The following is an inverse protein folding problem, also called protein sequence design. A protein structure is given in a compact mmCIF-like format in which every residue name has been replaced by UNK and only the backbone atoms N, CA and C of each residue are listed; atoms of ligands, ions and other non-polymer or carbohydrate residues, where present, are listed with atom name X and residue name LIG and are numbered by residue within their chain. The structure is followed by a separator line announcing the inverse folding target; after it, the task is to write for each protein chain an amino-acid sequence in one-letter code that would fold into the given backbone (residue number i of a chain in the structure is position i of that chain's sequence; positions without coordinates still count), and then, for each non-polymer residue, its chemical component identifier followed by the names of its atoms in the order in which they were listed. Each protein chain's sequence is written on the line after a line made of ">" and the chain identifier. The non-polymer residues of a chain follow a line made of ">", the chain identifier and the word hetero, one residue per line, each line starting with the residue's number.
data_IF_646969857453
#
_entry.id   IF_646969857453
#
_cell.length_a   1.000
_cell.length_b   1.000
_cell.length_c   1.000
_cell.angle_alpha   90.00
_cell.angle_beta   90.00
_cell.angle_gamma   90.00
#
_symmetry.space_group_name_H-M   'P 1'
#
loop_
_entity.id
_entity.type
_entity.pdbx_description
1 polymer ?
#
# COMPACT_ATOMS: atom_id res chain seq x y z
N UNK A 1 -4.66 4.10 13.50
CA UNK A 1 -4.20 3.57 14.87
C UNK A 1 -4.69 2.34 14.63
N UNK A 2 -4.54 1.19 15.73
CA UNK A 2 -5.69 0.32 16.04
C UNK A 2 -6.80 0.34 16.32
N UNK A 3 -7.51 -0.40 15.26
CA UNK A 3 -9.22 -0.27 15.37
C UNK A 3 -9.76 -0.21 16.53
N UNK A 4 -10.45 0.27 16.72
CA UNK A 4 -11.17 0.85 18.33
C UNK A 4 -10.32 2.26 19.09
N UNK A 5 -9.06 2.47 18.69
CA UNK A 5 -8.25 3.59 19.46
C UNK A 5 -8.89 4.61 19.34
N UNK A 6 -8.79 4.82 18.52
CA UNK A 6 -9.35 6.34 17.79
C UNK A 6 -10.98 6.53 18.38
N UNK A 7 -11.68 5.48 18.78
CA UNK A 7 -13.05 5.57 19.41
C UNK A 7 -13.14 6.04 20.44
N UNK A 8 -12.38 5.21 21.33
CA UNK A 8 -12.02 5.54 22.97
C UNK A 8 -11.71 7.21 23.34
N UNK A 9 -10.82 7.24 22.02
CA UNK A 9 -10.55 9.01 22.07
C UNK A 9 -11.82 9.97 21.57
N UNK A 10 -12.84 9.28 21.20
CA UNK A 10 -13.65 10.08 20.60
C UNK A 10 -14.84 10.96 21.83
N UNK A 11 -14.76 11.82 22.10
CA UNK A 11 -15.83 12.32 23.19
C UNK A 11 -15.16 13.53 24.28
N UNK A 12 -14.01 13.19 24.54
CA UNK A 12 -12.64 13.59 25.44
C UNK A 12 -12.34 14.97 24.95
N UNK A 13 -12.17 15.59 25.82
CA UNK A 13 -12.14 17.40 26.07
C UNK A 13 -10.39 17.35 25.82
N UNK A 14 -9.90 18.60 25.09
CA UNK A 14 -8.39 19.07 25.46
C UNK A 14 -7.76 19.49 27.08
N UNK A 15 -7.34 18.42 27.19
CA UNK A 15 -6.29 18.24 28.55
C UNK A 15 -7.03 17.62 29.35
N UNK A 16 -7.55 16.76 28.92
CA UNK A 16 -8.21 15.58 29.67
C UNK A 16 -6.85 14.18 29.82
N UNK A 17 -6.48 13.48 31.18
CA UNK A 17 -5.71 12.44 31.39
C UNK A 17 -6.88 11.09 31.76
N UNK A 18 -6.87 10.65 30.00
CA UNK A 18 -7.85 9.30 30.24
C UNK A 18 -6.96 8.14 29.92
N UNK A 19 -7.34 6.66 30.69
CA UNK A 19 -6.97 5.47 30.16
C UNK A 19 -7.88 4.56 28.82
N UNK A 20 -7.19 4.15 27.95
CA UNK A 20 -8.26 3.52 27.60
C UNK A 20 -7.66 1.84 27.22
N UNK A 21 -8.45 0.93 27.85
CA UNK A 21 -8.04 -0.37 26.73
C UNK A 21 -8.10 -1.28 25.91
N UNK A 22 -7.13 -0.81 25.72
CA UNK A 22 -7.71 -1.26 23.68
C UNK A 22 -6.86 -2.40 23.55
N UNK A 23 -7.35 -3.70 22.82
CA UNK A 23 -7.28 -4.72 22.30
C UNK A 23 -6.23 -4.94 20.87
N UNK A 24 -5.40 -5.08 21.11
CA UNK A 24 -4.39 -5.42 19.63
C UNK A 24 -4.78 -6.89 19.05
N UNK A 25 -4.91 -6.66 17.70
CA UNK A 25 -5.12 -7.83 16.64
C UNK A 25 -4.27 -8.50 16.64
N UNK A 26 -4.37 -9.82 16.56
CA UNK A 26 -3.61 -11.45 16.73
C UNK A 26 -2.61 -10.98 15.17
N UNK A 27 -3.07 -10.08 14.14
CA UNK A 27 -1.82 -9.95 13.09
C UNK A 27 -1.04 -8.81 13.33
N UNK A 28 -0.79 -8.00 14.38
CA UNK A 28 -0.02 -7.01 14.66
C UNK A 28 1.53 -7.60 14.65
N UNK A 29 2.32 -6.52 13.83
CA UNK A 29 3.69 -6.61 13.20
C UNK A 29 4.48 -6.67 14.76
N UNK A 30 3.72 -6.53 15.67
CA UNK A 30 5.24 -6.89 16.97
C UNK A 30 4.99 -7.56 17.46
N UNK A 31 5.58 -8.92 17.65
CA UNK A 31 4.94 -10.12 18.22
C UNK A 31 5.10 -9.73 19.83
N UNK A 32 5.32 -9.17 20.59
CA UNK A 32 5.04 -8.74 22.09
C UNK A 32 3.67 -8.27 22.51
N UNK A 33 3.07 -8.14 21.50
CA UNK A 33 2.24 -6.52 21.66
C UNK A 33 0.63 -7.84 20.98
N UNK A 34 1.31 -8.79 20.26
CA UNK A 34 -0.35 -9.85 19.61
C UNK A 34 -1.09 -9.86 20.56
N UNK A 35 -2.62 -10.05 20.69
CA UNK A 35 -3.87 -10.56 21.35
C UNK A 35 -3.43 -10.11 22.82
N UNK A 36 -2.87 -9.21 22.99
CA UNK A 36 -2.50 -8.10 24.21
C UNK A 36 -3.61 -7.06 24.26
N UNK A 37 -4.23 -7.18 25.92
CA UNK A 37 -5.15 -5.99 25.97
C UNK A 37 -4.03 -4.91 26.89
N UNK A 38 -3.93 -3.64 25.90
CA UNK A 38 -2.90 -2.71 26.67
C UNK A 38 -3.55 -1.33 27.41
N UNK A 39 -3.60 -1.14 28.27
CA UNK A 39 -3.89 -0.01 29.03
C UNK A 39 -2.94 1.55 28.30
N UNK A 40 -3.36 2.48 27.78
CA UNK A 40 -3.02 3.80 27.36
C UNK A 40 -3.62 4.70 27.73
N UNK A 41 -2.10 5.58 28.54
CA UNK A 41 -2.50 6.89 29.37
C UNK A 41 -2.44 7.46 28.31
N UNK A 42 -3.35 8.28 27.78
CA UNK A 42 -3.23 9.07 26.75
C UNK A 42 -3.69 10.54 27.66
N UNK A 43 -2.70 11.79 27.13
CA UNK A 43 -2.82 13.28 27.48
C UNK A 43 -3.24 13.47 26.33
N UNK A 44 -4.31 14.27 26.28
CA UNK A 44 -4.97 14.91 25.20
C UNK A 44 -4.46 16.22 25.16
N UNK A 45 -3.65 17.00 24.32
CA UNK A 45 -2.80 18.21 25.02
C UNK A 45 -3.45 18.88 23.83
N UNK A 46 -3.62 19.00 22.84
CA UNK A 46 -4.55 19.58 21.94
C UNK A 46 -5.38 19.37 21.01
N UNK A 47 -6.68 19.66 21.16
CA UNK A 47 -7.66 19.05 19.58
C UNK A 47 -7.61 19.82 18.81
N UNK A 48 -7.34 19.90 17.51
CA UNK A 48 -7.55 20.86 16.27
C UNK A 48 -8.54 20.18 15.75
N UNK A 49 -9.89 21.20 15.20
CA UNK A 49 -10.93 20.72 14.21
C UNK A 49 -10.12 21.39 12.39
N UNK A 50 -10.32 20.22 11.37
CA UNK A 50 -9.45 20.60 10.44
C UNK A 50 -10.65 21.26 9.54
N UNK A 51 -10.67 22.57 9.95
CA UNK A 51 -12.02 23.88 9.48
C UNK A 51 -11.92 23.39 7.49
N UNK A 52 -13.19 23.43 6.66
CA UNK A 52 -12.73 22.80 5.01
C UNK A 52 -12.27 24.45 5.13
N UNK A 53 -11.43 24.71 4.24
CA UNK A 53 -11.09 25.78 3.61
C UNK A 53 -11.92 26.73 2.82
N UNK A 54 -12.32 27.47 2.77
CA UNK A 54 -13.48 28.23 1.54
C UNK A 54 -12.72 28.08 -0.15
N UNK A 55 -13.16 27.80 -1.04
CA UNK A 55 -13.03 26.96 -2.11
C UNK A 55 -12.56 28.59 -3.03
N UNK A 56 -11.88 29.22 -2.52
CA UNK A 56 -10.80 30.29 -3.01
C UNK A 56 -10.02 30.55 -4.22
N UNK A 57 -10.09 31.44 -4.78
CA UNK A 57 -9.07 31.36 -5.99
C UNK A 57 -7.53 30.70 -5.87
N UNK A 58 -7.14 31.26 -4.89
CA UNK A 58 -5.66 30.84 -4.09
C UNK A 58 -5.86 29.15 -3.77
N UNK A 59 -6.63 28.75 -3.24
CA UNK A 59 -6.57 27.47 -3.28
C UNK A 59 -6.99 26.62 -4.53
N UNK A 60 -7.87 27.26 -5.47
CA UNK A 60 -7.83 26.24 -6.63
C UNK A 60 -6.74 26.73 -7.85
N UNK A 61 -6.05 27.22 -7.77
CA UNK A 61 -4.48 28.01 -8.24
C UNK A 61 -3.64 26.46 -7.92
N UNK A 62 -3.27 25.89 -6.81
CA UNK A 62 -2.63 24.71 -6.35
C UNK A 62 -2.92 23.81 -6.61
N UNK A 63 -4.23 23.67 -7.26
CA UNK A 63 -4.45 22.19 -7.63
C UNK A 63 -4.20 22.31 -9.28
N UNK A 64 -3.39 23.38 -9.47
CA UNK A 64 -3.21 23.56 -11.20
C UNK A 64 -4.42 23.92 -12.68
N UNK A 65 -5.51 24.21 -11.46
CA UNK A 65 -6.54 25.32 -12.40
C UNK A 65 -6.27 26.85 -12.38
N UNK A 66 -6.18 27.55 -13.70
CA UNK A 66 -5.77 28.64 -13.56
C UNK A 66 -6.49 29.77 -13.48
N UNK A 67 -7.58 29.30 -13.82
CA UNK A 67 -8.70 30.06 -14.04
C UNK A 67 -9.65 29.98 -12.77
N UNK A 68 -8.72 29.51 -11.66
CA UNK A 68 -9.94 30.01 -10.33
C UNK A 68 -11.31 29.97 -9.85
N UNK A 69 -11.79 28.98 -11.16
CA UNK A 69 -13.43 28.38 -10.79
C UNK A 69 -13.54 27.05 -10.25
N UNK A 70 -14.41 27.00 -9.36
CA UNK A 70 -14.66 26.03 -8.85
C UNK A 70 -15.68 25.11 -9.61
N UNK A 71 -15.82 25.39 -10.59
CA UNK A 71 -16.44 24.79 -12.00
C UNK A 71 -15.54 23.82 -13.09
N UNK A 72 -14.57 24.59 -13.23
CA UNK A 72 -12.83 23.87 -13.54
C UNK A 72 -12.30 23.01 -12.74
N UNK A 73 -12.10 23.01 -11.50
CA UNK A 73 -11.67 22.11 -10.24
C UNK A 73 -12.87 21.11 -10.45
N UNK A 74 -14.41 21.01 -10.43
CA UNK A 74 -14.83 19.98 -10.73
C UNK A 74 -14.84 18.99 -11.88
N UNK A 75 -14.56 19.95 -13.16
CA UNK A 75 -14.58 19.23 -14.69
C UNK A 75 -13.20 18.98 -14.17
N UNK A 76 -12.54 18.83 -13.83
CA UNK A 76 -10.88 18.61 -13.76
C UNK A 76 -10.75 16.89 -12.91
N UNK A 77 -11.18 16.71 -11.55
CA UNK A 77 -11.97 15.96 -10.86
C UNK A 77 -12.58 14.97 -11.42
N UNK A 78 -13.88 14.91 -12.11
CA UNK A 78 -14.81 14.42 -12.88
C UNK A 78 -13.31 13.55 -13.69
N UNK A 79 -13.04 14.45 -14.79
CA UNK A 79 -12.57 13.72 -15.52
C UNK A 79 -11.35 13.18 -15.21
N UNK A 80 -10.73 13.08 -14.53
CA UNK A 80 -9.54 12.06 -13.55
C UNK A 80 -10.39 11.11 -12.52
N UNK A 81 -11.45 11.28 -12.53
CA UNK A 81 -12.07 9.87 -11.90
C UNK A 81 -12.74 9.44 -13.18
N UNK A 82 -13.16 9.53 -14.29
CA UNK A 82 -13.67 8.92 -15.23
C UNK A 82 -12.33 8.10 -15.93
N UNK A 83 -11.38 8.54 -16.33
CA UNK A 83 -9.89 8.02 -16.54
C UNK A 83 -10.03 6.91 -15.90
N UNK A 84 -9.96 7.46 -14.34
CA UNK A 84 -9.79 5.89 -13.41
C UNK A 84 -10.64 4.85 -13.58
N UNK A 85 -11.44 5.42 -13.59
CA UNK A 85 -12.65 4.55 -13.76
C UNK A 85 -13.28 3.79 -15.33
N UNK A 86 -12.42 4.02 -15.80
CA UNK A 86 -12.26 3.36 -17.65
C UNK A 86 -10.81 2.31 -18.04
N UNK A 87 -9.94 2.72 -16.52
CA UNK A 87 -8.80 2.03 -16.49
C UNK A 87 -9.15 1.08 -15.75
N UNK A 88 -9.81 1.32 -14.51
CA UNK A 88 -10.61 0.26 -13.95
C UNK A 88 -11.58 -1.04 -14.36
N UNK A 89 -12.57 -0.61 -14.89
CA UNK A 89 -13.35 -1.15 -15.59
C UNK A 89 -12.30 -2.32 -16.63
N UNK A 90 -11.28 -1.27 -17.73
CA UNK A 90 -10.78 -2.23 -18.79
C UNK A 90 -9.93 -3.52 -18.14
N UNK A 91 -8.95 -2.66 -16.75
CA UNK A 91 -8.04 -3.91 -16.55
C UNK A 91 -9.48 -5.22 -15.74
N UNK A 92 -10.43 -4.78 -15.12
CA UNK A 92 -10.98 -6.07 -14.65
C UNK A 92 -11.71 -7.14 -15.80
N UNK A 93 -12.00 -6.31 -17.17
CA UNK A 93 -12.74 -7.08 -18.18
C UNK A 93 -11.25 -7.91 -18.58
N UNK A 94 -10.09 -7.50 -18.96
CA UNK A 94 -8.81 -8.07 -18.96
C UNK A 94 -8.84 -9.05 -18.23
N UNK A 95 -8.67 -8.66 -17.04
CA UNK A 95 -8.12 -10.11 -15.75
C UNK A 95 -8.84 -11.06 -15.96
N UNK A 96 -10.61 -10.64 -16.20
CA UNK A 96 -11.56 -11.44 -16.43
C UNK A 96 -11.28 -12.56 -17.79
N UNK A 97 -10.78 -12.06 -18.66
CA UNK A 97 -10.64 -12.36 -19.98
C UNK A 97 -8.99 -13.42 -19.81
N UNK A 98 -8.40 -13.11 -19.46
CA UNK A 98 -7.06 -13.70 -19.51
C UNK A 98 -6.76 -14.71 -18.64
N UNK A 99 -7.81 -14.47 -16.97
CA UNK A 99 -8.03 -15.84 -16.00
C UNK A 99 -8.92 -16.99 -16.44
N UNK A 100 -9.60 -16.36 -17.45
CA UNK A 100 -10.92 -17.29 -17.95
C UNK A 100 -9.88 -18.41 -19.40
N UNK A 101 -8.98 -17.55 -20.33
CA UNK A 101 -8.41 -18.26 -21.05
C UNK A 101 -7.14 -18.97 -20.63
N UNK A 102 -5.85 -19.23 -19.21
CA UNK A 102 -5.96 -20.00 -18.97
C UNK A 102 -6.13 -20.88 -17.66
N UNK A 103 -7.63 -20.77 -17.67
CA UNK A 103 -8.09 -21.40 -16.46
C UNK A 103 -8.97 -22.75 -17.58
N UNK A 104 -8.88 -22.27 -18.43
CA UNK A 104 -9.35 -23.58 -20.11
C UNK A 104 -8.55 -23.71 -20.50
N UNK A 105 -6.95 -23.37 -20.67
CA UNK A 105 -6.11 -24.20 -21.92
C UNK A 105 -4.80 -24.05 -20.39
N UNK A 106 -4.35 -25.74 -20.21
CA UNK A 106 -3.11 -25.84 -19.36
C UNK A 106 -2.40 -25.91 -20.50
N UNK A 107 -1.31 -25.11 -20.53
CA UNK A 107 -0.15 -24.91 -21.58
C UNK A 107 1.49 -25.05 -20.87
N UNK A 108 2.12 -26.05 -20.95
CA UNK A 108 3.61 -26.53 -20.31
C UNK A 108 4.45 -25.21 -20.90
N UNK A 109 5.23 -24.51 -20.30
CA UNK A 109 5.79 -23.50 -20.57
C UNK A 109 7.08 -23.75 -20.27
N UNK A 110 8.19 -23.99 -20.85
CA UNK A 110 9.30 -23.98 -20.86
C UNK A 110 10.14 -23.11 -19.56
N UNK A 111 10.81 -24.12 -18.65
CA UNK A 111 11.44 -23.11 -17.53
C UNK A 111 12.47 -21.82 -18.20
N UNK A 112 13.22 -22.32 -19.17
CA UNK A 112 14.22 -21.18 -19.81
C UNK A 112 12.96 -19.70 -20.07
N UNK A 113 12.12 -20.09 -20.60
CA UNK A 113 11.10 -18.61 -20.71
C UNK A 113 10.97 -17.95 -19.41
N UNK A 114 10.54 -18.86 -18.24
CA UNK A 114 10.25 -18.50 -16.94
C UNK A 114 11.35 -17.86 -16.67
N UNK A 115 12.65 -17.88 -16.53
CA UNK A 115 13.50 -17.99 -15.82
C UNK A 115 13.86 -16.22 -16.32
N UNK A 116 13.57 -16.20 -18.06
CA UNK A 116 14.11 -14.82 -18.58
C UNK A 116 13.36 -13.79 -18.50
N UNK A 117 11.68 -14.31 -18.37
CA UNK A 117 11.05 -13.30 -17.69
C UNK A 117 11.14 -12.96 -16.08
N UNK A 118 11.53 -13.68 -14.78
CA UNK A 118 12.32 -13.14 -13.99
C UNK A 118 13.37 -12.50 -13.85
N UNK A 119 14.25 -12.53 -15.00
CA UNK A 119 15.65 -11.71 -14.96
C UNK A 119 15.02 -10.04 -15.47
N UNK A 120 14.16 -10.22 -16.55
CA UNK A 120 13.53 -8.73 -16.53
C UNK A 120 12.85 -8.43 -15.80
N UNK A 121 12.16 -8.65 -15.07
CA UNK A 121 11.13 -8.46 -13.10
C UNK A 121 12.19 -7.91 -12.52
N UNK A 122 13.72 -8.46 -12.03
CA UNK A 122 14.14 -8.15 -11.60
C UNK A 122 15.00 -6.97 -11.95
N UNK A 123 15.18 -6.89 -13.21
CA UNK A 123 15.77 -5.28 -13.63
C UNK A 123 15.17 -4.15 -14.05
N UNK A 124 13.52 -4.49 -13.87
CA UNK A 124 12.60 -3.23 -13.43
C UNK A 124 12.37 -2.78 -11.49
N UNK A 125 12.37 -3.74 -11.33
CA UNK A 125 12.41 -3.57 -9.72
C UNK A 125 13.22 -2.83 -9.01
N UNK A 126 14.59 -3.06 -9.61
CA UNK A 126 16.09 -2.74 -9.49
C UNK A 126 16.26 -1.14 -9.96
N UNK A 127 15.58 -0.91 -11.08
CA UNK A 127 15.29 0.60 -11.32
C UNK A 127 14.85 1.43 -10.57
N UNK A 128 13.69 1.57 -9.83
CA UNK A 128 12.99 1.86 -9.30
C UNK A 128 13.20 2.34 -7.57
N UNK A 129 14.30 1.70 -7.37
CA UNK A 129 15.26 2.24 -6.18
C UNK A 129 16.42 1.74 -5.70
N UNK A 130 17.45 3.09 -5.75
CA UNK A 130 18.82 3.14 -5.32
C UNK A 130 19.29 1.84 -4.13
N UNK A 131 17.93 1.56 -3.34
CA UNK A 131 18.12 1.36 -1.92
C UNK A 131 17.78 -0.37 -1.86
N UNK A 132 17.28 -0.37 -2.71
CA UNK A 132 17.09 -1.64 -2.67
C UNK A 132 18.03 -3.15 -3.84
N UNK A 133 19.47 -2.46 -4.41
CA UNK A 133 20.03 -2.96 -5.22
C UNK A 133 21.10 -3.66 -4.35
N UNK A 134 21.56 -3.55 -3.26
CA UNK A 134 22.47 -3.80 -1.92
C UNK A 134 21.69 -5.10 -1.74
N UNK A 135 20.55 -5.44 -0.94
CA UNK A 135 19.72 -5.86 -0.49
C UNK A 135 19.58 -7.35 -1.60
N UNK A 136 18.66 -6.98 -2.80
CA UNK A 136 19.03 -8.13 -3.97
C UNK A 136 20.30 -8.90 -4.85
N UNK A 137 21.44 -7.95 -4.32
CA UNK A 137 23.08 -8.96 -5.12
C UNK A 137 22.86 -9.78 -3.74
N UNK A 138 23.25 -9.06 -2.71
CA UNK A 138 23.48 -10.54 -1.77
C UNK A 138 22.85 -11.39 -1.69
N UNK A 139 21.15 -11.31 -1.82
CA UNK A 139 20.22 -12.57 -2.15
C UNK A 139 20.88 -13.69 -3.00
N UNK A 140 20.99 -12.68 -4.07
CA UNK A 140 21.80 -13.67 -5.85
C UNK A 140 23.21 -14.55 -5.49
N UNK A 141 24.25 -13.43 -4.74
CA UNK A 141 25.16 -14.02 -4.44
C UNK A 141 24.88 -15.41 -2.94
N UNK A 142 24.38 -15.50 -2.32
CA UNK A 142 23.67 -16.43 -1.26
C UNK A 142 23.27 -17.53 -2.23
N UNK A 143 22.02 -17.54 -2.83
CA UNK A 143 21.58 -18.64 -3.47
C UNK A 143 22.41 -19.21 -4.70
N UNK A 144 23.12 -18.55 -5.40
CA UNK A 144 24.24 -19.64 -6.78
C UNK A 144 25.04 -20.63 -5.97
N UNK A 145 25.33 -20.89 -4.39
CA UNK A 145 25.71 -22.04 -4.16
C UNK A 145 25.02 -23.12 -3.42
N UNK A 146 23.82 -23.18 -3.37
CA UNK A 146 23.14 -23.81 -2.95
C UNK A 146 22.00 -24.73 -3.78
N UNK A 147 22.16 -25.79 -4.34
CA UNK A 147 21.11 -26.71 -4.83
C UNK A 147 19.77 -26.66 -4.32
N UNK A 148 19.34 -25.74 -4.14
CA UNK A 148 17.40 -25.39 -3.28
C UNK A 148 16.50 -25.30 -4.26
N UNK A 149 15.55 -26.41 -4.40
CA UNK A 149 14.51 -26.50 -4.96
C UNK A 149 13.65 -24.60 -4.74
N UNK A 150 12.68 -24.58 -5.30
CA UNK A 150 12.17 -23.15 -5.67
C UNK A 150 11.31 -22.81 -4.48
N UNK A 151 11.12 -23.90 -3.55
CA UNK A 151 10.14 -23.54 -1.99
C UNK A 151 11.34 -22.92 -1.08
N UNK A 152 12.57 -23.56 -1.26
CA UNK A 152 13.52 -23.02 -0.56
C UNK A 152 13.98 -21.73 -0.71
N UNK A 153 13.82 -20.99 -2.14
CA UNK A 153 14.39 -20.04 -2.48
C UNK A 153 13.63 -18.85 -2.19
N UNK A 154 12.19 -18.93 -1.62
CA UNK A 154 11.65 -17.94 -1.42
C UNK A 154 11.82 -17.86 0.20
N UNK A 155 11.80 -18.48 0.76
CA UNK A 155 12.07 -18.80 2.37
C UNK A 155 13.45 -18.36 2.64
N UNK A 156 14.26 -18.36 1.91
CA UNK A 156 15.79 -17.61 1.93
C UNK A 156 16.03 -16.20 1.46
N UNK A 157 15.16 -15.47 0.90
CA UNK A 157 14.82 -14.50 0.58
C UNK A 157 13.93 -13.49 1.57
N UNK A 158 13.02 -14.35 2.29
CA UNK A 158 12.20 -13.23 3.07
C UNK A 158 12.64 -13.48 4.62
N UNK A 159 13.15 -14.51 5.18
CA UNK A 159 13.57 -14.48 6.62
C UNK A 159 15.15 -13.68 6.71
N UNK A 160 15.30 -12.59 5.90
CA UNK A 160 16.40 -11.65 6.00
C UNK A 160 16.99 -10.66 5.59
#
# INVERSE_FOLDING_TARGET
>A
MIPGFEDGIKGHKAGEEFTIDVTFPEEYHAENLKGKAAKFVINLKKVEERELPELTEEFIKRFGVEDGSVAGLRAEVRKNMERELKGAVRNRVKSQAIEGLVKANEIDVPAALIDSEIDVLLVRLLSVSAATRNRLWNCRASCSKSRLNVASLLVCCWAK
#
